data_IF_391168982236
#
_entry.id   IF_391168982236
#
_cell.length_a   1.000
_cell.length_b   1.000
_cell.length_c   1.000
_cell.angle_alpha   90.00
_cell.angle_beta   90.00
_cell.angle_gamma   90.00
#
_symmetry.space_group_name_H-M   'P 1'
#
loop_
_entity.id
_entity.type
_entity.pdbx_description
1 polymer ?
#
# COMPACT_ATOMS: atom_id res chain seq x y z
N UNK A 1 20.60 21.17 -45.88
CA UNK A 1 21.85 20.26 -46.61
C UNK A 1 23.00 20.04 -44.83
N UNK A 2 23.42 18.99 -44.61
CA UNK A 2 23.46 17.24 -44.82
C UNK A 2 23.15 16.62 -43.68
N UNK A 3 22.23 15.16 -43.63
CA UNK A 3 22.53 14.44 -42.78
C UNK A 3 23.56 13.92 -42.82
N UNK A 4 24.24 13.35 -41.60
CA UNK A 4 25.07 12.44 -41.47
C UNK A 4 24.58 11.04 -41.15
N UNK A 5 24.99 10.18 -42.13
CA UNK A 5 25.06 9.42 -41.88
C UNK A 5 26.12 8.63 -41.21
N UNK A 6 25.95 7.12 -40.04
CA UNK A 6 26.74 6.59 -40.00
C UNK A 6 27.14 4.85 -40.43
N UNK A 7 27.87 4.92 -41.32
CA UNK A 7 28.06 3.50 -41.79
C UNK A 7 28.89 2.78 -40.65
N UNK A 8 28.31 1.20 -40.65
CA UNK A 8 28.82 0.24 -39.59
C UNK A 8 29.92 -0.25 -40.84
N UNK A 9 31.09 -0.23 -40.22
CA UNK A 9 32.21 -0.58 -40.61
C UNK A 9 33.11 -0.77 -39.48
N UNK A 10 33.81 -2.50 -38.42
CA UNK A 10 34.81 -2.22 -37.83
C UNK A 10 34.72 -3.29 -36.24
N UNK A 11 33.79 -3.78 -37.01
CA UNK A 11 33.54 -4.80 -35.94
C UNK A 11 34.51 -6.55 -35.86
N UNK A 12 35.02 -6.47 -36.97
CA UNK A 12 35.68 -7.77 -37.44
C UNK A 12 36.90 -7.49 -36.85
N UNK A 13 37.74 -6.47 -36.65
CA UNK A 13 39.12 -6.51 -36.71
C UNK A 13 39.59 -6.15 -34.90
N UNK A 14 38.17 -6.38 -34.17
CA UNK A 14 38.47 -6.13 -32.18
C UNK A 14 38.12 -8.04 -32.03
N UNK A 15 37.76 -8.77 -33.10
CA UNK A 15 37.47 -10.04 -32.53
C UNK A 15 38.97 -10.92 -32.84
N UNK A 16 39.76 -10.84 -33.67
CA UNK A 16 40.78 -11.42 -33.95
C UNK A 16 41.97 -11.05 -32.91
N UNK A 17 42.20 -10.15 -32.37
CA UNK A 17 42.87 -9.56 -31.22
C UNK A 17 42.81 -10.55 -29.75
N UNK A 18 42.20 -11.48 -29.84
CA UNK A 18 41.70 -11.78 -28.69
C UNK A 18 42.09 -13.38 -28.51
N UNK A 19 42.34 -14.17 -29.66
CA UNK A 19 42.41 -15.03 -29.58
C UNK A 19 43.88 -15.97 -30.13
N UNK A 20 44.91 -15.53 -28.88
CA UNK A 20 46.57 -15.87 -28.98
C UNK A 20 47.18 -15.43 -27.34
N UNK A 21 46.95 -16.59 -26.59
CA UNK A 21 47.53 -16.56 -25.05
C UNK A 21 48.22 -17.57 -25.30
N UNK A 22 49.14 -18.23 -24.35
CA UNK A 22 49.96 -19.51 -24.26
C UNK A 22 49.56 -20.19 -23.00
N UNK A 23 50.26 -21.69 -23.29
CA UNK A 23 49.39 -22.03 -22.13
C UNK A 23 50.06 -22.34 -21.04
N UNK A 24 49.14 -22.08 -19.76
CA UNK A 24 49.91 -22.41 -18.67
C UNK A 24 49.38 -24.00 -17.97
N UNK A 25 50.55 -24.24 -17.54
CA UNK A 25 50.41 -25.73 -16.89
C UNK A 25 50.10 -25.35 -15.79
N UNK A 26 49.21 -27.04 -15.49
CA UNK A 26 48.41 -27.18 -14.65
C UNK A 26 48.50 -27.17 -13.11
N UNK A 27 47.93 -26.50 -11.95
CA UNK A 27 47.57 -26.80 -11.12
C UNK A 27 46.28 -26.74 -10.54
N UNK A 28 45.46 -28.27 -9.75
CA UNK A 28 44.28 -27.83 -9.97
C UNK A 28 43.56 -27.25 -8.54
N UNK A 29 43.27 -25.99 -8.47
CA UNK A 29 42.60 -25.46 -7.17
C UNK A 29 41.56 -26.21 -6.81
N UNK A 30 41.25 -26.55 -5.75
CA UNK A 30 39.92 -27.06 -5.14
C UNK A 30 38.82 -26.29 -5.91
N UNK A 31 37.68 -27.26 -5.97
CA UNK A 31 36.77 -26.41 -6.68
C UNK A 31 35.99 -25.68 -5.75
N UNK A 32 35.49 -24.04 -6.29
CA UNK A 32 34.74 -23.35 -5.45
C UNK A 32 33.72 -24.25 -5.00
N UNK A 33 33.59 -24.82 -3.84
CA UNK A 33 31.88 -25.18 -3.01
C UNK A 33 30.97 -24.38 -3.41
N UNK A 34 30.18 -25.32 -4.07
CA UNK A 34 29.18 -24.57 -4.57
C UNK A 34 28.92 -23.48 -3.65
N UNK A 35 28.89 -22.30 -3.85
CA UNK A 35 27.86 -21.26 -2.88
C UNK A 35 26.56 -21.81 -2.39
N UNK A 36 26.41 -22.41 -1.66
CA UNK A 36 24.72 -22.31 -0.98
C UNK A 36 24.01 -21.17 -1.42
N UNK A 37 23.00 -21.45 -2.09
CA UNK A 37 22.19 -19.87 -2.13
C UNK A 37 22.16 -19.03 -0.96
N UNK A 38 22.12 -18.04 -1.01
CA UNK A 38 22.54 -17.82 0.61
C UNK A 38 20.76 -17.60 0.97
N UNK A 39 20.44 -18.25 1.95
CA UNK A 39 19.19 -18.22 2.44
C UNK A 39 19.03 -16.63 2.69
N UNK A 40 18.95 -15.61 2.26
CA UNK A 40 19.34 -14.43 2.75
C UNK A 40 17.97 -13.66 2.44
N UNK A 41 17.35 -13.45 3.08
CA UNK A 41 16.05 -12.47 3.07
C UNK A 41 14.92 -13.52 2.46
N UNK A 42 14.33 -14.36 2.78
CA UNK A 42 13.14 -14.70 3.05
C UNK A 42 12.48 -14.66 4.18
N UNK A 43 12.66 -13.18 5.16
CA UNK A 43 11.88 -12.46 5.83
C UNK A 43 11.14 -11.47 4.45
N UNK A 44 10.16 -12.55 4.08
CA UNK A 44 8.95 -12.12 2.82
C UNK A 44 8.19 -11.77 4.31
N UNK A 45 8.54 -10.25 4.91
CA UNK A 45 7.32 -9.51 5.71
C UNK A 45 5.87 -9.55 4.47
N UNK A 46 4.87 -10.83 4.94
CA UNK A 46 3.81 -10.72 4.76
C UNK A 46 3.42 -9.32 4.17
N UNK A 47 2.86 -8.83 3.27
CA UNK A 47 2.57 -7.64 3.23
C UNK A 47 1.22 -7.22 3.67
N UNK A 48 0.63 -6.66 4.60
CA UNK A 48 -0.37 -6.87 5.19
C UNK A 48 -1.06 -5.97 4.48
N UNK A 49 -2.37 -6.38 4.12
CA UNK A 49 -3.24 -5.98 2.93
C UNK A 49 -4.31 -5.04 2.97
N UNK A 50 -5.05 -6.12 4.69
CA UNK A 50 -6.41 -5.48 5.29
C UNK A 50 -5.63 -4.85 6.52
N UNK A 51 -6.51 -3.69 7.07
CA UNK A 51 -6.39 -3.32 8.56
C UNK A 51 -7.88 -3.20 8.93
N UNK A 52 -7.65 -3.68 10.27
CA UNK A 52 -9.00 -3.13 11.45
C UNK A 52 -8.94 -2.09 11.63
N UNK A 53 -10.51 -1.50 11.95
CA UNK A 53 -10.91 -0.16 12.71
C UNK A 53 -12.32 -0.36 13.69
N UNK A 54 -12.08 0.83 14.68
CA UNK A 54 -13.25 0.90 14.91
C UNK A 54 -14.02 1.95 15.29
N UNK A 55 -15.46 2.61 14.36
CA UNK A 55 -16.08 3.42 14.43
C UNK A 55 -16.13 4.12 16.04
N UNK A 56 -16.16 5.35 16.27
CA UNK A 56 -16.24 6.12 16.91
C UNK A 56 -17.58 6.15 17.95
N UNK A 57 -18.49 5.86 16.87
CA UNK A 57 -19.93 6.03 16.80
C UNK A 57 -20.43 4.72 16.56
N UNK A 58 -19.97 4.34 15.62
CA UNK A 58 -20.76 3.11 14.51
C UNK A 58 -22.07 2.89 14.05
N UNK A 59 -21.92 2.27 12.38
CA UNK A 59 -23.01 2.31 11.74
C UNK A 59 -24.39 1.75 12.43
N UNK A 60 -25.27 2.44 11.89
CA UNK A 60 -27.02 2.09 12.58
C UNK A 60 -27.24 1.24 11.29
N UNK A 61 -27.74 0.08 10.97
CA UNK A 61 -28.39 -0.65 9.68
C UNK A 61 -29.91 -0.31 9.83
N UNK A 62 -30.79 -1.29 9.20
CA UNK A 62 -32.28 -0.58 8.65
C UNK A 62 -32.77 -1.66 10.01
N UNK A 63 -31.95 -2.80 10.68
CA UNK A 63 -32.66 -3.65 11.73
C UNK A 63 -32.53 -3.01 12.77
N UNK A 64 -31.35 -1.57 12.89
CA UNK A 64 -31.25 -0.85 14.08
C UNK A 64 -30.54 -2.10 14.98
N UNK A 65 -29.43 -2.59 14.70
CA UNK A 65 -28.35 -3.24 15.31
C UNK A 65 -26.73 -2.38 14.74
N UNK A 66 -26.06 -2.09 15.70
CA UNK A 66 -25.22 -0.94 15.59
C UNK A 66 -23.90 -1.58 15.25
N UNK A 67 -22.88 -1.69 14.23
CA UNK A 67 -21.45 -1.46 13.62
C UNK A 67 -20.69 -0.75 14.15
N UNK A 68 -19.52 -1.52 14.65
CA UNK A 68 -18.24 -0.45 15.13
C UNK A 68 -17.33 -1.07 14.52
N UNK A 69 -16.87 -2.25 14.35
CA UNK A 69 -15.82 -2.77 14.04
C UNK A 69 -15.69 -3.05 12.39
N UNK A 70 -14.82 -3.07 11.92
CA UNK A 70 -14.42 -3.06 10.93
C UNK A 70 -13.34 -3.65 9.90
N UNK A 71 -13.16 -3.81 8.64
CA UNK A 71 -11.66 -3.76 7.93
C UNK A 71 -12.09 -2.94 6.64
N UNK A 72 -10.36 -2.93 6.48
CA UNK A 72 -10.41 -2.15 5.34
C UNK A 72 -9.08 -2.14 4.53
N UNK A 73 -8.88 -2.75 3.28
CA UNK A 73 -7.79 -3.00 2.51
C UNK A 73 -7.51 -1.70 2.02
N UNK A 74 -5.80 -2.06 1.38
CA UNK A 74 -5.36 -0.93 0.83
C UNK A 74 -5.70 -0.71 -0.36
N UNK A 75 -6.05 0.41 -1.28
CA UNK A 75 -6.55 0.98 -2.28
C UNK A 75 -5.45 0.39 -3.22
N UNK A 76 -5.94 0.11 -4.39
CA UNK A 76 -5.38 0.07 -5.60
C UNK A 76 -5.24 1.22 -6.29
N UNK A 77 -4.18 0.98 -7.13
CA UNK A 77 -4.46 2.63 -8.38
C UNK A 77 -5.92 2.47 -9.09
N UNK A 78 -6.52 1.29 -8.94
CA UNK A 78 -7.98 1.20 -9.51
C UNK A 78 -8.78 1.92 -9.07
N UNK A 79 -8.97 2.04 -7.74
CA UNK A 79 -9.88 2.47 -6.53
C UNK A 79 -10.01 4.15 -6.93
N UNK A 80 -8.06 4.78 -6.99
CA UNK A 80 -8.02 6.09 -6.73
C UNK A 80 -8.98 6.57 -7.85
N UNK A 81 -8.60 5.92 -9.67
CA UNK A 81 -8.89 6.18 -10.52
C UNK A 81 -10.48 6.47 -10.98
N UNK A 82 -10.94 5.24 -10.30
CA UNK A 82 -12.28 4.54 -11.43
C UNK A 82 -13.53 5.97 -10.31
N UNK A 83 -13.23 6.17 -9.03
CA UNK A 83 -14.27 7.71 -8.53
C UNK A 83 -13.91 9.16 -9.64
N UNK A 84 -12.82 9.47 -10.18
CA UNK A 84 -13.21 10.43 -11.14
C UNK A 84 -13.68 10.58 -12.44
N UNK A 85 -14.19 9.50 -13.10
CA UNK A 85 -15.37 9.28 -14.02
C UNK A 85 -16.66 9.19 -13.36
N UNK A 86 -17.04 9.22 -12.33
CA UNK A 86 -18.48 9.13 -11.27
C UNK A 86 -19.01 10.23 -11.86
N UNK A 87 -20.43 10.49 -12.03
CA UNK A 87 -20.96 11.43 -12.54
C UNK A 87 -21.01 12.36 -10.90
N UNK A 88 -21.55 11.66 -9.98
CA UNK A 88 -21.66 12.14 -8.84
C UNK A 88 -20.80 13.00 -8.13
N UNK A 89 -19.53 12.67 -8.61
CA UNK A 89 -17.94 13.36 -7.98
C UNK A 89 -17.92 14.20 -8.64
N UNK A 90 -18.30 14.23 -10.09
CA UNK A 90 -17.97 15.06 -10.99
C UNK A 90 -18.97 16.47 -10.86
N UNK A 91 -20.60 16.26 -10.71
CA UNK A 91 -21.15 16.90 -9.67
C UNK A 91 -21.18 17.87 -8.54
N UNK A 92 -20.28 16.56 -7.39
CA UNK A 92 -20.04 17.32 -5.92
C UNK A 92 -18.49 16.21 -5.46
N UNK A 93 -17.59 17.02 -5.89
CA UNK A 93 -16.32 16.82 -5.10
C UNK A 93 -16.41 16.20 -3.71
N UNK A 94 -16.77 16.55 -3.06
CA UNK A 94 -17.22 15.98 -1.82
C UNK A 94 -17.68 14.39 -1.64
N UNK A 95 -18.64 14.14 -2.86
CA UNK A 95 -18.64 12.82 -2.89
C UNK A 95 -17.11 11.71 -3.17
N UNK A 96 -16.48 12.13 -3.55
CA UNK A 96 -15.28 11.01 -3.77
C UNK A 96 -14.98 10.45 -3.08
N UNK A 97 -14.77 11.04 -1.09
CA UNK A 97 -14.54 10.42 -0.46
C UNK A 97 -15.32 8.79 -0.54
N UNK A 98 -16.86 9.37 -0.20
CA UNK A 98 -18.06 8.43 -0.09
C UNK A 98 -17.26 7.36 -1.31
N UNK A 99 -17.51 7.24 -2.07
CA UNK A 99 -17.15 6.43 -3.42
C UNK A 99 -15.74 5.50 -3.03
N UNK A 100 -14.79 6.08 -2.66
CA UNK A 100 -13.34 5.64 -2.32
C UNK A 100 -13.89 5.02 -0.99
N UNK A 101 -14.53 5.10 0.18
CA UNK A 101 -14.63 4.53 1.39
C UNK A 101 -15.37 3.29 0.95
N UNK A 102 -16.60 3.27 0.19
CA UNK A 102 -17.39 2.17 -0.03
C UNK A 102 -16.89 0.78 -1.19
N UNK A 103 -15.26 1.29 -1.98
CA UNK A 103 -14.14 0.45 -2.26
C UNK A 103 -13.55 -0.31 -1.60
N UNK A 104 -12.96 0.15 -0.74
CA UNK A 104 -11.70 -0.15 0.02
C UNK A 104 -12.50 -0.88 1.64
N UNK A 105 -13.60 -0.46 2.04
CA UNK A 105 -13.84 -1.02 3.15
C UNK A 105 -14.35 -2.60 3.21
N UNK A 106 -13.96 -3.64 3.01
CA UNK A 106 -14.18 -4.77 3.08
C UNK A 106 -15.07 -5.45 4.28
N UNK A 107 -15.21 -5.24 5.41
CA UNK A 107 -16.17 -5.51 6.09
C UNK A 107 -16.86 -4.17 7.53
N UNK A 108 -17.81 -4.36 7.84
CA UNK A 108 -18.42 -3.42 8.94
C UNK A 108 -19.41 -4.42 9.92
N UNK A 109 -19.21 -4.93 10.24
CA UNK A 109 -19.98 -6.24 11.69
C UNK A 109 -19.86 -7.22 10.71
N UNK A 110 -21.31 -7.30 10.23
CA UNK A 110 -22.00 -8.45 9.98
C UNK A 110 -21.82 -8.18 8.41
N UNK A 111 -21.76 -7.08 7.83
CA UNK A 111 -21.71 -5.94 6.45
C UNK A 111 -20.93 -6.36 5.81
N UNK A 112 -20.72 -7.15 4.56
CA UNK A 112 -19.85 -7.34 3.54
C UNK A 112 -19.98 -7.14 2.31
N UNK A 113 -21.51 -6.13 2.30
CA UNK A 113 -21.32 -5.73 1.19
C UNK A 113 -21.85 -4.33 0.85
N UNK A 114 -20.33 -3.89 1.47
CA UNK A 114 -20.55 -2.07 1.79
C UNK A 114 -20.76 -1.35 0.29
N UNK A 115 -21.56 -0.64 0.30
CA UNK A 115 -21.88 0.33 -0.83
C UNK A 115 -21.86 1.93 -0.29
N UNK A 116 -22.23 2.68 -1.18
CA UNK A 116 -21.97 4.00 -1.21
C UNK A 116 -23.20 4.71 -0.29
N UNK A 117 -24.40 4.10 -0.76
CA UNK A 117 -25.44 3.95 0.74
C UNK A 117 -25.17 3.49 2.20
N UNK A 118 -24.40 2.63 2.39
CA UNK A 118 -23.46 2.46 3.58
C UNK A 118 -23.03 3.51 3.98
N UNK A 119 -22.09 4.31 3.39
CA UNK A 119 -21.06 5.20 4.09
C UNK A 119 -22.15 6.45 4.38
N UNK A 120 -23.01 6.39 3.13
CA UNK A 120 -24.31 8.14 2.95
C UNK A 120 -24.79 8.46 4.40
N UNK A 121 -25.11 7.18 4.79
CA UNK A 121 -26.05 6.84 6.46
C UNK A 121 -24.99 6.92 7.51
N UNK A 122 -23.77 6.80 7.08
CA UNK A 122 -22.92 6.82 8.55
C UNK A 122 -22.82 8.43 9.40
N UNK A 123 -22.73 8.59 10.56
CA UNK A 123 -22.55 9.89 11.32
C UNK A 123 -21.11 10.55 10.47
N UNK A 124 -21.25 11.85 10.25
CA UNK A 124 -20.25 12.70 9.95
C UNK A 124 -18.48 12.48 10.38
N UNK A 125 -19.10 12.20 11.86
CA UNK A 125 -17.55 12.08 12.55
C UNK A 125 -17.03 10.63 12.01
N UNK A 126 -17.94 9.41 12.15
CA UNK A 126 -17.09 8.00 11.70
C UNK A 126 -16.40 8.17 10.22
N UNK A 127 -17.60 9.06 9.15
CA UNK A 127 -16.77 9.17 7.85
C UNK A 127 -15.59 9.82 8.22
N UNK A 128 -15.45 10.68 8.64
CA UNK A 128 -14.19 11.29 9.43
C UNK A 128 -12.95 10.63 9.53
N UNK A 129 -13.66 9.72 10.62
CA UNK A 129 -12.42 8.62 11.32
C UNK A 129 -11.93 8.21 10.05
N UNK A 130 -12.83 7.53 8.91
CA UNK A 130 -12.64 6.46 8.09
C UNK A 130 -11.69 7.41 6.65
N UNK A 131 -11.82 8.24 7.17
CA UNK A 131 -10.89 8.96 5.43
C UNK A 131 -9.58 9.57 6.31
N UNK A 132 -10.00 9.68 7.68
CA UNK A 132 -8.34 10.03 8.04
C UNK A 132 -7.94 8.38 8.08
N UNK A 133 -8.21 7.60 8.74
CA UNK A 133 -8.06 5.89 8.30
C UNK A 133 -7.63 5.43 7.29
N UNK A 134 -7.78 5.76 6.15
CA UNK A 134 -7.75 5.99 4.63
C UNK A 134 -6.17 6.62 4.29
N UNK A 135 -6.15 7.54 4.50
CA UNK A 135 -5.35 8.16 4.21
C UNK A 135 -3.87 7.80 4.61
N UNK A 136 -3.78 7.02 5.96
CA UNK A 136 -2.98 6.76 6.99
C UNK A 136 -2.25 5.48 6.15
N UNK A 137 -3.45 4.79 6.08
CA UNK A 137 -2.99 3.57 5.24
C UNK A 137 -2.17 3.02 4.45
N UNK A 138 -2.88 4.29 3.49
CA UNK A 138 -2.41 4.26 2.41
C UNK A 138 -1.24 4.88 1.93
N UNK A 139 -0.53 6.01 2.85
CA UNK A 139 0.64 6.80 2.55
C UNK A 139 1.13 5.86 3.58
N UNK A 140 1.00 5.65 4.83
CA UNK A 140 2.22 5.36 5.67
C UNK A 140 2.23 3.87 5.76
N UNK A 141 1.67 2.90 5.47
CA UNK A 141 1.50 1.39 5.36
C UNK A 141 1.50 1.34 7.04
N UNK A 142 0.70 1.86 7.84
CA UNK A 142 0.92 1.55 9.30
C UNK A 142 -0.65 2.16 9.90
N UNK A 143 -0.95 1.48 10.76
CA UNK A 143 -2.47 2.16 11.56
C UNK A 143 -2.08 3.00 12.54
N UNK A 144 -0.48 3.19 12.94
CA UNK A 144 -0.03 3.78 14.27
C UNK A 144 -0.34 5.68 13.83
N UNK A 145 -0.71 6.40 14.67
CA UNK A 145 -0.74 8.26 14.44
C UNK A 145 0.25 8.66 15.36
N UNK A 146 1.28 9.13 14.96
CA UNK A 146 1.98 9.98 15.46
C UNK A 146 1.39 11.15 16.17
N UNK A 147 1.05 11.33 17.67
CA UNK A 147 0.34 12.71 18.35
C UNK A 147 1.44 13.29 18.95
N UNK A 148 1.57 14.74 18.86
CA UNK A 148 2.13 16.04 19.63
C UNK A 148 1.31 16.33 20.76
N UNK A 149 1.44 16.40 21.67
CA UNK A 149 0.60 16.62 22.66
C UNK A 149 0.88 18.19 22.87
N UNK A 150 -0.15 19.47 22.60
CA UNK A 150 0.33 21.03 22.65
C UNK A 150 0.20 21.42 23.98
N UNK A 151 0.08 20.74 25.03
CA UNK A 151 0.49 20.95 26.76
C UNK A 151 1.93 20.79 26.95
N UNK A 152 2.49 20.03 26.83
CA UNK A 152 4.08 19.00 26.85
C UNK A 152 4.65 19.26 26.10
N UNK A 153 4.22 19.16 24.92
CA UNK A 153 5.10 19.24 22.78
C UNK A 153 5.55 17.28 23.21
N UNK A 154 5.43 16.66 24.34
CA UNK A 154 5.70 15.57 24.25
C UNK A 154 5.17 14.67 23.30
N UNK A 155 5.74 13.80 22.27
CA UNK A 155 5.06 12.94 20.80
C UNK A 155 5.14 11.10 21.53
N UNK A 156 3.94 10.60 21.08
CA UNK A 156 3.65 9.63 21.46
C UNK A 156 2.85 8.81 19.95
N UNK A 157 3.09 8.07 20.01
CA UNK A 157 2.35 6.70 18.58
C UNK A 157 0.91 6.23 19.37
N UNK A 158 0.16 6.04 18.36
CA UNK A 158 -1.38 5.98 19.04
C UNK A 158 -1.87 4.94 18.18
N UNK A 159 -2.07 3.63 18.59
CA UNK A 159 -2.49 2.77 16.86
C UNK A 159 -3.84 2.67 17.08
N UNK A 160 -4.05 3.11 15.67
CA UNK A 160 -6.22 3.28 15.69
C UNK A 160 -6.63 1.84 15.39
N UNK A 161 -6.36 0.32 15.37
CA UNK A 161 -6.96 -0.47 14.96
C UNK A 161 -7.69 -0.80 16.20
N UNK A 162 -8.24 0.26 16.73
CA UNK A 162 -9.38 -0.26 17.89
C UNK A 162 -8.95 -1.00 19.36
N UNK A 163 -7.55 -0.89 19.61
CA UNK A 163 -6.97 -1.14 20.83
C UNK A 163 -7.31 0.40 22.06
N UNK A 164 -7.80 -0.61 22.94
CA UNK A 164 -8.34 0.79 24.48
C UNK A 164 -6.73 0.81 24.98
N UNK A 165 -6.44 2.17 24.62
CA UNK A 165 -5.07 2.70 25.44
C UNK A 165 -5.51 2.66 26.64
N UNK A 166 -4.97 2.09 28.13
CA UNK A 166 -4.32 2.27 29.13
C UNK A 166 -4.96 0.89 29.56
N UNK A 167 -4.69 -0.17 30.25
CA UNK A 167 -4.66 -0.74 31.10
C UNK A 167 -2.95 -1.14 31.57
N UNK A 168 -2.35 -0.18 32.68
CA UNK A 168 -1.48 -0.71 33.04
C UNK A 168 -1.54 -0.32 35.41
#
# INVERSE_FOLDING_TARGET
>A
MRRRTVTSGGLDEVLDSLVSGPPATGEEAPAPAAARPRERDRDQQELRTEFEFELPRGYVDDEGQVHRHGSMRLATARDELRPQIDLRVKENPAYLSVVLLSQVITQLGTITDVHAGVVERMYATDVAFLQDFYRRINSEGHTHAAVTCPLCHGSFEVDLSGGRLGES
#
